data_IF_111377090545
#
_entry.id   IF_111377090545
#
_cell.length_a   1.000
_cell.length_b   1.000
_cell.length_c   1.000
_cell.angle_alpha   90.00
_cell.angle_beta   90.00
_cell.angle_gamma   90.00
#
_symmetry.space_group_name_H-M   'P 1'
#
loop_
_entity.id
_entity.type
_entity.pdbx_description
1 polymer ?
#
# COMPACT_ATOMS: atom_id res chain seq x y z
N UNK A 1 19.57 -24.80 70.45
CA UNK A 1 20.95 -25.08 70.61
C UNK A 1 21.44 -25.95 69.46
N UNK A 2 22.11 -25.83 69.14
CA UNK A 2 23.57 -24.84 69.26
C UNK A 2 23.85 -24.64 67.84
N UNK A 3 25.16 -23.40 67.24
CA UNK A 3 25.30 -22.58 68.07
C UNK A 3 26.55 -21.19 66.53
N UNK A 4 26.37 -20.24 67.51
CA UNK A 4 27.03 -19.23 66.42
C UNK A 4 28.47 -19.09 66.88
N UNK A 5 29.52 -18.60 66.04
CA UNK A 5 30.58 -17.62 66.73
C UNK A 5 30.76 -16.30 65.81
N UNK A 6 31.24 -15.33 66.57
CA UNK A 6 31.08 -14.03 66.34
C UNK A 6 32.97 -13.77 66.72
N UNK A 7 33.46 -12.20 65.50
CA UNK A 7 34.50 -11.97 66.39
C UNK A 7 34.58 -10.57 65.45
N UNK A 8 34.41 -9.08 65.60
CA UNK A 8 35.28 -8.52 66.59
C UNK A 8 35.77 -8.02 65.35
N UNK A 9 36.12 -6.31 65.24
CA UNK A 9 36.69 -5.36 65.92
C UNK A 9 38.50 -5.22 65.66
N UNK A 10 38.46 -4.08 64.93
CA UNK A 10 38.80 -2.90 65.45
C UNK A 10 39.80 -1.83 64.16
N UNK A 11 39.55 -1.16 63.62
CA UNK A 11 40.27 0.39 64.01
C UNK A 11 41.95 0.82 63.86
N UNK A 12 42.05 1.53 63.29
CA UNK A 12 42.86 3.12 62.80
C UNK A 12 44.43 2.66 63.15
N UNK A 13 45.04 4.16 62.82
CA UNK A 13 46.11 5.01 63.50
C UNK A 13 47.08 5.14 62.14
N UNK A 14 47.42 5.80 61.13
CA UNK A 14 47.81 6.69 61.07
C UNK A 14 49.41 6.93 61.40
N UNK A 15 49.75 7.86 60.86
CA UNK A 15 51.54 8.59 60.73
C UNK A 15 52.12 8.48 59.21
N UNK A 16 51.82 9.94 58.06
CA UNK A 16 52.59 10.76 58.12
C UNK A 16 54.08 10.91 57.92
N UNK A 17 54.57 11.03 56.62
CA UNK A 17 56.29 11.53 56.70
C UNK A 17 56.69 12.05 55.71
N UNK A 18 56.71 13.80 55.68
CA UNK A 18 56.89 14.94 54.94
C UNK A 18 58.00 14.66 54.03
N UNK A 19 58.24 15.10 53.12
CA UNK A 19 59.25 15.97 52.47
C UNK A 19 58.88 16.80 51.09
N UNK A 20 59.49 18.17 51.68
CA UNK A 20 59.37 19.10 51.31
C UNK A 20 60.19 19.13 49.65
N UNK A 21 59.53 20.06 48.75
CA UNK A 21 60.54 20.81 47.92
C UNK A 21 59.41 21.93 47.33
N UNK A 22 59.45 23.84 47.20
CA UNK A 22 58.70 24.83 46.95
C UNK A 22 59.02 25.01 45.20
N UNK A 23 58.68 25.51 44.86
CA UNK A 23 58.21 25.57 43.30
C UNK A 23 59.10 26.03 41.83
N UNK A 24 59.00 26.08 41.16
CA UNK A 24 59.07 26.97 39.68
C UNK A 24 57.49 27.45 39.44
N UNK A 25 57.51 28.88 39.32
CA UNK A 25 55.80 29.40 38.99
C UNK A 25 55.73 28.95 37.31
N UNK A 26 54.66 28.33 37.23
CA UNK A 26 54.16 28.39 35.88
C UNK A 26 52.65 27.55 35.61
N UNK A 27 52.11 28.95 35.14
CA UNK A 27 50.86 28.64 34.94
C UNK A 27 50.07 27.60 33.72
N UNK A 28 50.05 26.49 34.07
CA UNK A 28 49.22 25.48 33.48
C UNK A 28 48.27 24.31 34.20
N UNK A 29 46.92 24.90 34.84
CA UNK A 29 46.71 23.81 35.61
C UNK A 29 46.08 22.58 34.60
N UNK A 30 46.37 21.30 35.69
CA UNK A 30 46.34 19.93 34.89
C UNK A 30 44.78 20.17 34.29
N UNK A 31 44.64 19.45 33.03
CA UNK A 31 43.26 19.09 32.06
C UNK A 31 42.36 18.65 33.35
N UNK A 32 41.39 19.04 33.51
CA UNK A 32 39.98 18.47 34.09
C UNK A 32 39.59 17.85 33.07
N UNK A 33 40.39 16.44 33.59
CA UNK A 33 39.09 15.25 32.82
C UNK A 33 37.96 15.41 33.51
N UNK A 34 37.13 15.83 32.32
CA UNK A 34 35.93 15.73 32.59
C UNK A 34 34.84 14.76 31.87
N UNK A 35 34.36 13.85 32.81
CA UNK A 35 33.92 12.64 32.89
C UNK A 35 32.98 13.17 31.57
N UNK A 36 32.55 13.03 30.24
CA UNK A 36 31.46 13.61 30.11
C UNK A 36 30.07 12.94 30.95
N UNK A 37 29.26 14.11 30.95
CA UNK A 37 27.67 13.51 31.14
C UNK A 37 27.45 12.40 31.06
N UNK A 38 27.14 11.63 31.06
CA UNK A 38 26.37 10.49 30.26
C UNK A 38 25.26 11.26 29.62
N UNK A 39 24.90 11.11 28.45
CA UNK A 39 23.72 11.97 27.71
C UNK A 39 22.88 12.10 28.26
N UNK A 40 22.01 12.87 28.38
CA UNK A 40 20.28 13.00 28.59
C UNK A 40 19.90 11.79 28.51
N UNK A 41 19.85 11.00 29.59
CA UNK A 41 18.62 9.94 28.68
C UNK A 41 17.38 10.62 28.08
N UNK A 42 17.42 10.37 26.59
CA UNK A 42 16.07 10.84 25.78
C UNK A 42 15.28 10.00 26.16
N UNK A 43 14.08 11.38 26.72
CA UNK A 43 12.81 11.20 27.17
C UNK A 43 12.32 9.75 26.10
N UNK A 44 12.41 8.74 26.75
CA UNK A 44 11.62 7.97 25.73
C UNK A 44 10.13 8.75 25.81
N UNK A 45 9.74 9.58 25.24
CA UNK A 45 8.44 10.05 25.58
C UNK A 45 7.67 8.93 25.03
N UNK A 46 6.67 8.46 25.64
CA UNK A 46 6.01 7.10 26.17
C UNK A 46 5.35 7.33 24.38
N UNK A 47 5.95 5.65 23.99
CA UNK A 47 5.65 5.75 22.24
C UNK A 47 4.07 5.69 21.87
N UNK A 48 3.47 6.85 21.38
CA UNK A 48 1.84 7.16 21.28
C UNK A 48 1.39 5.93 20.77
N UNK A 49 1.00 4.57 21.27
CA UNK A 49 0.35 3.58 20.81
C UNK A 49 -0.66 4.14 20.19
N UNK A 50 -0.63 3.83 18.67
CA UNK A 50 -1.69 4.37 17.83
C UNK A 50 -2.54 2.93 17.89
N UNK A 51 -3.76 2.76 17.24
CA UNK A 51 -4.96 2.04 17.67
C UNK A 51 -5.67 2.27 16.15
N UNK A 52 -6.20 0.76 15.50
CA UNK A 52 -6.86 0.87 14.51
C UNK A 52 -7.73 0.15 15.03
N UNK A 53 -9.02 0.81 14.66
CA UNK A 53 -10.42 0.56 14.69
C UNK A 53 -11.10 0.21 13.86
N UNK A 54 -12.13 -0.49 13.70
CA UNK A 54 -12.63 -1.12 12.77
C UNK A 54 -13.95 -1.22 13.16
N UNK A 55 -15.39 -1.81 12.53
CA UNK A 55 -16.92 -1.53 12.82
C UNK A 55 -16.92 -2.37 14.20
N UNK A 56 -16.27 -3.37 14.49
CA UNK A 56 -16.68 -4.61 15.57
C UNK A 56 -15.31 -4.35 16.36
N UNK A 57 -14.11 -4.22 16.03
CA UNK A 57 -12.75 -4.90 17.06
C UNK A 57 -11.77 -3.14 16.92
N UNK A 58 -10.76 -3.18 17.66
CA UNK A 58 -9.41 -2.58 17.90
C UNK A 58 -8.46 -3.67 17.70
N UNK A 59 -7.66 -3.09 16.84
CA UNK A 59 -6.36 -3.37 17.38
C UNK A 59 -4.64 -2.69 17.65
N UNK A 60 -4.12 -2.97 18.79
CA UNK A 60 -2.91 -2.46 19.08
C UNK A 60 -2.34 -2.27 17.34
N UNK A 61 -1.06 -1.43 17.12
CA UNK A 61 -0.51 -1.41 16.25
C UNK A 61 1.13 -1.03 16.53
N UNK A 62 1.76 -1.46 15.75
CA UNK A 62 3.53 -1.79 15.92
C UNK A 62 3.83 -0.73 15.49
N UNK A 63 5.22 0.01 15.13
CA UNK A 63 6.00 0.80 14.19
C UNK A 63 6.54 0.08 13.72
N UNK A 64 6.73 0.80 12.37
CA UNK A 64 7.24 -0.09 11.19
C UNK A 64 9.19 -0.32 11.57
N UNK A 65 9.31 0.74 12.34
CA UNK A 65 10.57 0.71 12.61
C UNK A 65 10.87 0.43 13.90
N UNK A 66 10.18 -0.67 14.82
CA UNK A 66 10.10 -1.70 15.58
C UNK A 66 9.91 -3.08 15.01
N UNK A 67 9.45 -3.36 13.51
CA UNK A 67 9.45 -5.05 13.26
C UNK A 67 10.66 -5.60 12.95
N UNK A 68 10.89 -6.85 13.30
CA UNK A 68 12.22 -7.49 13.01
C UNK A 68 10.94 -8.02 11.59
N UNK A 69 12.23 -7.54 10.84
CA UNK A 69 11.89 -7.81 9.33
C UNK A 69 13.81 -8.36 8.08
N UNK A 70 14.13 -9.31 8.78
CA UNK A 70 15.46 -9.49 8.17
C UNK A 70 15.60 -10.09 6.79
N UNK A 71 13.98 -10.40 6.27
CA UNK A 71 14.06 -10.53 5.13
C UNK A 71 13.90 -9.45 3.56
N UNK A 72 13.31 -8.04 4.53
CA UNK A 72 13.00 -7.27 3.51
C UNK A 72 12.06 -7.08 3.29
N UNK A 73 10.99 -8.06 3.82
CA UNK A 73 8.96 -8.27 3.37
C UNK A 73 8.74 -6.96 3.28
N UNK A 74 9.09 -5.91 3.98
CA UNK A 74 8.16 -4.96 4.15
C UNK A 74 8.95 -3.63 3.26
N UNK A 75 9.60 -3.63 2.60
CA UNK A 75 10.53 -2.75 1.91
C UNK A 75 9.51 -2.41 1.04
N UNK A 76 8.82 -1.02 1.10
CA UNK A 76 8.13 -0.23 0.11
C UNK A 76 8.97 0.95 -0.94
N UNK A 77 8.42 0.76 -2.20
CA UNK A 77 9.17 1.77 -3.02
C UNK A 77 9.42 3.51 -2.99
N UNK A 78 9.87 3.88 -2.96
CA UNK A 78 10.36 5.22 -2.45
C UNK A 78 9.33 6.26 -3.31
N UNK A 79 8.23 6.94 -3.15
CA UNK A 79 6.80 7.57 -3.37
C UNK A 79 7.40 8.29 -4.75
N UNK A 80 8.38 9.09 -4.57
CA UNK A 80 9.18 10.02 -5.48
C UNK A 80 9.40 9.04 -6.85
N UNK A 81 9.60 8.09 -6.64
CA UNK A 81 9.72 7.90 -8.18
C UNK A 81 8.18 7.31 -8.79
N UNK A 82 7.29 7.80 -7.98
CA UNK A 82 5.59 7.16 -8.37
C UNK A 82 5.31 7.88 -9.42
N UNK A 83 4.92 7.78 -10.89
CA UNK A 83 4.92 8.85 -11.88
C UNK A 83 3.96 9.77 -12.19
N UNK A 84 3.18 9.31 -11.36
CA UNK A 84 2.23 10.63 -11.50
C UNK A 84 1.93 11.41 -9.90
N UNK A 85 2.58 12.50 -9.93
CA UNK A 85 3.82 13.46 -9.07
C UNK A 85 2.07 13.78 -7.65
N UNK A 86 1.09 14.02 -8.25
CA UNK A 86 -0.14 14.38 -7.54
C UNK A 86 -0.69 13.28 -6.45
N UNK A 87 -0.36 11.96 -7.14
CA UNK A 87 -0.89 10.92 -5.94
C UNK A 87 0.13 10.14 -5.41
N UNK A 88 1.35 10.63 -5.43
CA UNK A 88 2.53 10.66 -4.93
C UNK A 88 2.59 9.99 -3.42
N UNK A 89 2.12 11.47 -2.55
CA UNK A 89 1.26 11.09 -1.14
C UNK A 89 0.61 9.69 -0.58
N UNK A 90 -0.43 9.33 -1.71
CA UNK A 90 -0.94 8.29 -1.57
C UNK A 90 -0.28 6.84 -1.64
N UNK A 91 0.84 6.84 -1.89
CA UNK A 91 1.86 5.93 -2.50
C UNK A 91 3.38 5.72 -0.76
N UNK A 92 2.69 6.50 -0.36
CA UNK A 92 4.09 6.66 1.27
C UNK A 92 4.03 5.54 1.82
N UNK A 93 5.20 5.38 2.32
CA UNK A 93 5.38 3.93 3.59
C UNK A 93 4.34 3.93 4.34
N UNK A 94 3.74 2.98 4.94
CA UNK A 94 3.19 3.03 6.29
C UNK A 94 4.19 2.93 7.39
N UNK A 95 3.66 3.63 8.20
CA UNK A 95 4.25 3.94 9.39
C UNK A 95 4.34 2.89 10.80
N UNK A 96 2.72 2.58 10.84
CA UNK A 96 2.43 1.24 11.37
C UNK A 96 1.75 0.02 11.11
N UNK A 97 1.70 -0.49 11.68
CA UNK A 97 0.94 -2.04 11.05
C UNK A 97 0.35 -2.82 11.95
N UNK A 98 -0.43 -3.60 12.07
CA UNK A 98 -1.35 -4.84 12.93
C UNK A 98 -0.31 -6.03 12.86
N UNK A 99 0.39 -6.46 14.10
CA UNK A 99 0.99 -7.64 14.13
C UNK A 99 -0.13 -8.70 14.23
N UNK A 100 -0.30 -9.60 12.93
CA UNK A 100 -1.36 -10.78 12.64
C UNK A 100 -1.18 -11.60 14.04
N UNK A 101 -0.41 -12.51 14.51
CA UNK A 101 -0.20 -13.43 15.16
C UNK A 101 -0.55 -13.13 16.42
N UNK A 102 -0.62 -12.30 17.09
CA UNK A 102 -1.42 -11.76 18.01
C UNK A 102 -3.33 -11.55 17.88
N UNK A 103 -3.77 -12.24 16.88
CA UNK A 103 -5.12 -11.37 16.71
C UNK A 103 -5.77 -12.82 16.05
N UNK A 104 -6.53 -13.77 16.66
CA UNK A 104 -7.62 -14.33 16.00
C UNK A 104 -7.91 -14.30 14.56
N UNK A 105 -7.41 -14.39 13.57
CA UNK A 105 -8.27 -14.35 12.25
C UNK A 105 -9.44 -14.27 11.92
N UNK A 106 -10.71 -14.92 12.96
CA UNK A 106 -11.74 -14.93 12.86
C UNK A 106 -12.60 -14.24 13.46
N UNK A 107 -11.67 -12.91 14.38
CA UNK A 107 -12.23 -11.74 14.99
C UNK A 107 -12.77 -10.82 13.82
N UNK A 108 -13.99 -10.67 14.09
CA UNK A 108 -15.20 -9.68 13.64
C UNK A 108 -14.67 -8.13 13.39
N UNK A 109 -14.30 -7.87 11.77
CA UNK A 109 -13.92 -6.27 12.23
C UNK A 109 -15.21 -5.67 11.14
N UNK A 110 -16.12 -6.20 10.87
CA UNK A 110 -17.74 -5.82 10.63
C UNK A 110 -18.35 -7.23 10.54
N UNK A 111 -19.56 -6.75 10.46
CA UNK A 111 -21.39 -7.42 11.23
C UNK A 111 -20.97 -9.09 9.90
N UNK A 112 -20.07 -8.33 8.66
CA UNK A 112 -20.46 -9.44 7.84
C UNK A 112 -19.10 -10.13 7.44
N UNK A 113 -17.85 -9.06 7.95
CA UNK A 113 -16.72 -10.00 7.67
C UNK A 113 -15.70 -10.14 9.23
N UNK A 114 -15.06 -10.91 8.88
CA UNK A 114 -13.17 -11.55 9.82
C UNK A 114 -12.46 -10.79 9.19
N UNK A 115 -11.13 -10.69 10.08
CA UNK A 115 -9.96 -10.05 10.13
C UNK A 115 -9.26 -10.69 9.03
N UNK A 116 -9.23 -11.66 8.94
CA UNK A 116 -8.77 -12.62 7.89
C UNK A 116 -9.05 -12.75 6.35
N UNK A 117 -10.13 -11.86 6.06
CA UNK A 117 -10.89 -11.50 4.82
C UNK A 117 -9.95 -10.63 4.12
N UNK A 118 -9.46 -9.78 4.93
CA UNK A 118 -8.72 -8.81 4.54
C UNK A 118 -7.13 -8.82 4.65
N UNK A 119 -6.21 -9.84 5.88
CA UNK A 119 -5.26 -9.01 6.19
C UNK A 119 -5.19 -10.80 6.62
N UNK A 120 -4.15 -12.06 6.04
CA UNK A 120 -3.75 -13.14 6.16
C UNK A 120 -2.33 -13.21 6.34
N UNK A 121 -1.82 -13.71 7.40
CA UNK A 121 -0.42 -14.29 7.79
C UNK A 121 0.12 -14.58 6.57
N UNK A 122 -0.42 -15.26 6.00
CA UNK A 122 0.14 -16.45 4.35
C UNK A 122 0.29 -15.21 3.39
N UNK A 123 0.11 -13.66 3.29
CA UNK A 123 0.10 -12.76 2.68
C UNK A 123 0.96 -11.68 3.31
N UNK A 124 1.90 -12.17 4.75
CA UNK A 124 2.49 -11.65 5.36
C UNK A 124 2.18 -11.17 7.06
N UNK A 125 2.39 -11.56 8.09
CA UNK A 125 2.63 -11.67 9.11
C UNK A 125 2.24 -9.96 9.77
N UNK A 126 3.03 -9.18 9.30
CA UNK A 126 2.47 -8.15 9.89
C UNK A 126 1.75 -6.86 8.41
N UNK A 127 0.22 -6.47 8.81
CA UNK A 127 -0.38 -5.49 8.14
C UNK A 127 -1.37 -4.50 8.38
N UNK A 128 -1.92 -4.02 6.87
CA UNK A 128 -3.03 -2.57 7.17
C UNK A 128 -3.69 -2.79 6.28
N UNK A 129 -4.91 -2.47 6.77
CA UNK A 129 -6.29 -2.49 5.83
C UNK A 129 -7.20 -1.12 6.66
N UNK A 130 -7.56 -0.33 5.56
CA UNK A 130 -8.18 0.74 5.47
C UNK A 130 -9.54 0.51 6.37
N UNK A 131 -10.00 1.38 7.64
CA UNK A 131 -11.38 0.83 8.01
C UNK A 131 -12.56 1.44 7.26
N UNK A 132 -12.00 2.97 6.62
CA UNK A 132 -12.96 3.06 4.65
C UNK A 132 -13.63 2.05 4.29
N UNK A 133 -12.72 1.72 4.11
CA UNK A 133 -13.00 0.23 2.87
C UNK A 133 -13.80 -0.89 3.39
N UNK A 134 -12.87 -1.85 4.53
CA UNK A 134 -14.45 -2.50 4.80
C UNK A 134 -15.34 -1.79 5.26
N UNK A 135 -15.49 -0.50 5.71
CA UNK A 135 -16.85 0.25 5.73
C UNK A 135 -17.90 0.15 4.57
N UNK A 136 -17.07 0.75 3.38
CA UNK A 136 -17.63 0.46 2.16
C UNK A 136 -18.16 -0.58 2.03
N UNK A 137 -17.13 -1.93 2.07
CA UNK A 137 -17.67 -3.18 1.45
C UNK A 137 -19.32 -3.53 2.03
N UNK A 138 -19.26 -2.89 4.03
CA UNK A 138 -20.33 -3.97 4.76
C UNK A 138 -21.45 -3.17 4.07
N UNK A 139 -21.59 -2.05 3.99
CA UNK A 139 -22.58 -1.02 3.22
C UNK A 139 -22.92 -2.06 1.50
N UNK A 140 -21.94 -2.27 0.80
CA UNK A 140 -22.26 -2.78 -0.11
C UNK A 140 -22.91 -4.17 0.43
N UNK A 141 -22.42 -4.76 0.75
CA UNK A 141 -23.10 -6.16 1.43
C UNK A 141 -24.53 -5.49 1.77
N UNK A 142 -24.83 -4.55 2.50
CA UNK A 142 -26.14 -4.72 3.32
C UNK A 142 -27.31 -4.02 1.99
N UNK A 143 -26.69 -3.41 1.14
CA UNK A 143 -27.55 -2.49 0.14
C UNK A 143 -27.52 -3.64 -0.89
N UNK A 144 -26.82 -4.65 -1.19
CA UNK A 144 -26.99 -5.90 -2.18
C UNK A 144 -27.88 -7.43 -1.71
N UNK A 145 -27.68 -7.58 -0.31
CA UNK A 145 -28.12 -8.07 0.76
C UNK A 145 -27.71 -9.67 0.12
N UNK A 146 -26.25 -9.52 -0.63
CA UNK A 146 -25.62 -11.08 -0.80
C UNK A 146 -24.61 -10.92 -0.75
N UNK A 147 -24.24 -12.50 -0.09
CA UNK A 147 -22.85 -12.64 0.18
C UNK A 147 -21.51 -12.02 -0.72
N UNK A 148 -19.76 -11.12 0.28
CA UNK A 148 -19.49 -10.69 -0.43
C UNK A 148 -18.07 -11.87 -0.30
N UNK A 149 -17.65 -12.12 -1.37
CA UNK A 149 -16.51 -13.07 -0.67
C UNK A 149 -14.70 -12.45 -1.33
N UNK A 150 -14.34 -12.39 -0.48
CA UNK A 150 -13.08 -11.43 -0.52
C UNK A 150 -11.70 -12.32 -0.74
N UNK A 151 -11.35 -12.44 -2.27
CA UNK A 151 -10.41 -13.11 -1.98
C UNK A 151 -9.09 -12.78 -1.90
N UNK A 152 -8.61 -11.31 -2.03
CA UNK A 152 -7.72 -10.54 -1.37
C UNK A 152 -7.94 -9.03 -1.04
N UNK A 153 -7.45 -9.09 -0.04
CA UNK A 153 -6.94 -7.91 0.66
C UNK A 153 -5.54 -6.93 0.70
N UNK A 154 -5.21 -7.34 1.82
CA UNK A 154 -3.65 -6.65 2.58
C UNK A 154 -2.42 -7.75 1.36
N UNK A 155 -1.84 -7.28 1.09
CA UNK A 155 -0.10 -7.76 0.68
C UNK A 155 0.69 -6.93 1.19
N UNK A 156 1.75 -7.75 2.14
CA UNK A 156 3.43 -7.15 1.96
C UNK A 156 3.82 -6.87 0.59
N UNK A 157 4.81 -6.16 0.40
CA UNK A 157 5.62 -5.41 -0.84
C UNK A 157 6.34 -7.03 -1.35
N UNK A 158 7.04 -7.83 -0.29
CA UNK A 158 7.58 -8.90 -0.77
C UNK A 158 6.89 -9.80 -1.44
N UNK A 159 5.39 -10.92 -1.44
CA UNK A 159 4.20 -11.52 -1.25
C UNK A 159 4.04 -10.53 -2.88
N UNK A 160 3.87 -9.46 -2.38
CA UNK A 160 2.62 -8.71 -3.98
C UNK A 160 4.25 -8.85 -5.30
N UNK A 161 5.38 -8.61 -4.70
CA UNK A 161 6.84 -8.78 -5.75
C UNK A 161 6.88 -9.88 -6.47
N UNK A 162 6.43 -10.98 -5.39
CA UNK A 162 6.73 -12.85 -5.89
C UNK A 162 5.54 -12.78 -6.84
N UNK A 163 4.37 -12.07 -6.48
CA UNK A 163 2.72 -12.29 -7.64
C UNK A 163 3.46 -12.39 -9.47
N UNK A 164 3.55 -13.30 -10.24
CA UNK A 164 4.31 -12.90 -11.34
C UNK A 164 2.87 -11.88 -12.12
N UNK A 165 3.77 -10.88 -12.61
CA UNK A 165 2.67 -9.66 -13.35
C UNK A 165 2.25 -8.58 -12.08
N UNK A 166 2.88 -8.90 -11.07
CA UNK A 166 2.46 -7.70 -9.96
C UNK A 166 2.46 -6.26 -10.62
N UNK A 167 1.73 -5.60 -10.11
CA UNK A 167 2.12 -4.12 -10.15
C UNK A 167 2.90 -3.63 -9.01
N UNK A 168 4.12 -3.14 -9.63
CA UNK A 168 5.25 -2.39 -8.58
C UNK A 168 4.94 -1.68 -7.50
N UNK A 169 3.37 -0.99 -7.85
CA UNK A 169 2.75 0.22 -7.46
C UNK A 169 1.00 -0.72 -7.22
N UNK A 170 0.92 -1.42 -6.15
CA UNK A 170 -0.18 -2.04 -6.29
C UNK A 170 -0.99 -1.57 -4.93
N UNK A 171 -2.27 -1.36 -5.20
CA UNK A 171 -2.71 -1.06 -3.90
C UNK A 171 -3.32 -1.89 -2.61
N UNK A 172 -3.16 -2.74 -2.95
CA UNK A 172 -3.20 -4.13 -2.29
C UNK A 172 -1.78 -4.09 -0.69
N UNK A 173 -1.01 -3.21 -1.14
CA UNK A 173 0.12 -2.64 -0.31
C UNK A 173 -0.41 -1.61 0.68
N UNK A 174 -1.02 -1.27 0.26
CA UNK A 174 -1.44 0.21 0.99
C UNK A 174 -2.84 -0.40 1.35
N UNK A 175 -3.39 -0.84 1.81
CA UNK A 175 -4.39 -1.69 2.59
C UNK A 175 -5.65 -1.01 1.41
N UNK A 176 -5.71 -0.99 1.05
CA UNK A 176 -6.83 0.14 0.32
C UNK A 176 -7.64 -0.34 -1.33
N UNK A 177 -7.28 -1.55 -0.96
CA UNK A 177 -8.18 -2.34 -2.52
C UNK A 177 -8.33 -3.99 -2.06
N UNK A 178 -9.37 -4.22 -2.76
CA UNK A 178 -9.98 -5.98 -2.56
C UNK A 178 -10.53 -6.16 -3.66
N UNK A 179 -9.79 -7.68 -3.96
CA UNK A 179 -10.48 -8.09 -5.12
C UNK A 179 -11.76 -8.90 -4.41
N UNK A 180 -12.39 -9.42 -4.97
CA UNK A 180 -13.87 -9.92 -4.55
C UNK A 180 -14.84 -10.21 -5.26
N UNK A 181 -16.09 -11.17 -5.51
CA UNK A 181 -16.93 -11.73 -5.70
C UNK A 181 -18.30 -11.25 -5.40
N UNK A 182 -19.56 -11.23 -5.65
CA UNK A 182 -20.71 -11.13 -4.72
C UNK A 182 -21.83 -12.45 -5.38
N UNK A 183 -21.90 -13.34 -4.48
CA UNK A 183 -22.35 -14.53 -4.80
C UNK A 183 -24.03 -13.75 -5.53
N UNK A 184 -24.39 -14.94 -6.32
CA UNK A 184 -25.24 -14.99 -7.30
C UNK A 184 -25.42 -13.03 -7.75
N UNK A 185 -24.14 -12.58 -8.11
CA UNK A 185 -24.28 -11.71 -9.11
C UNK A 185 -23.46 -11.27 -10.07
N UNK A 186 -23.54 -11.05 -11.67
CA UNK A 186 -22.33 -10.97 -12.13
C UNK A 186 -21.64 -10.07 -11.87
N UNK A 187 -20.00 -10.59 -12.40
CA UNK A 187 -18.88 -9.52 -12.36
C UNK A 187 -18.88 -8.18 -12.87
N UNK A 188 -19.92 -8.40 -14.12
CA UNK A 188 -19.47 -6.62 -14.93
C UNK A 188 -20.53 -5.99 -13.95
N UNK A 189 -21.44 -6.45 -13.37
CA UNK A 189 -21.90 -5.41 -12.57
C UNK A 189 -21.98 -4.61 -11.33
N UNK A 190 -20.50 -5.38 -11.02
CA UNK A 190 -19.68 -4.40 -9.69
C UNK A 190 -19.23 -3.28 -10.00
N UNK A 191 -18.50 -3.08 -11.24
CA UNK A 191 -17.52 -1.52 -11.03
C UNK A 191 -18.45 -0.65 -11.04
N UNK A 192 -19.77 -0.61 -11.56
CA UNK A 192 -21.09 0.55 -10.79
C UNK A 192 -20.94 0.44 -9.61
N UNK A 193 -21.05 -0.64 -9.00
CA UNK A 193 -21.49 -0.99 -7.48
C UNK A 193 -20.22 -0.34 -6.31
N UNK A 194 -19.06 -0.50 -7.13
CA UNK A 194 -17.62 -0.37 -6.50
C UNK A 194 -17.70 1.85 -7.05
N UNK A 195 -17.74 1.89 -7.46
CA UNK A 195 -17.63 3.50 -7.67
C UNK A 195 -19.07 4.38 -7.29
N UNK A 196 -20.39 3.18 -7.09
CA UNK A 196 -21.50 3.99 -5.61
C UNK A 196 -20.46 3.99 -4.92
N UNK A 197 -19.79 3.43 -4.26
CA UNK A 197 -19.19 3.63 -2.79
C UNK A 197 -17.61 4.16 -3.03
N UNK A 198 -17.39 4.62 -3.72
CA UNK A 198 -16.46 5.51 -3.97
C UNK A 198 -14.86 5.04 -3.93
N UNK A 199 -15.03 3.80 -5.00
CA UNK A 199 -13.61 3.13 -5.63
C UNK A 199 -13.09 4.07 -6.72
N UNK A 200 -12.44 4.71 -6.89
CA UNK A 200 -11.91 5.54 -7.42
C UNK A 200 -10.92 4.48 -8.95
N UNK A 201 -10.72 3.52 -8.43
CA UNK A 201 -10.37 2.49 -9.59
C UNK A 201 -11.13 1.24 -9.94
N UNK A 202 -11.59 0.55 -10.94
CA UNK A 202 -11.87 -1.25 -10.43
C UNK A 202 -11.14 -1.91 -11.92
N UNK A 203 -10.73 -2.67 -11.65
CA UNK A 203 -10.50 -3.28 -12.69
C UNK A 203 -12.08 -5.02 -12.97
N UNK A 204 -12.08 -6.12 -13.54
CA UNK A 204 -13.04 -6.17 -13.78
C UNK A 204 -12.16 -7.84 -14.37
N UNK A 205 -11.88 -8.83 -13.89
CA UNK A 205 -11.70 -10.46 -13.94
C UNK A 205 -12.74 -11.08 -14.42
N UNK A 206 -12.41 -12.26 -15.01
CA UNK A 206 -13.33 -13.48 -15.30
C UNK A 206 -14.20 -13.68 -14.04
N UNK A 207 -13.45 -14.10 -12.45
CA UNK A 207 -14.43 -14.55 -11.25
C UNK A 207 -14.52 -13.40 -10.38
N UNK A 208 -13.70 -12.21 -10.59
CA UNK A 208 -13.79 -11.17 -9.65
C UNK A 208 -13.71 -9.49 -10.41
N UNK A 209 -13.84 -8.89 -9.12
CA UNK A 209 -13.48 -7.49 -9.78
C UNK A 209 -12.37 -7.41 -8.76
N UNK A 210 -11.21 -6.50 -8.87
CA UNK A 210 -10.36 -5.51 -8.26
C UNK A 210 -11.34 -3.88 -8.28
N UNK A 211 -11.17 -3.37 -6.72
CA UNK A 211 -11.89 -2.42 -6.56
C UNK A 211 -10.89 -1.80 -5.78
N UNK A 212 -10.05 -0.64 -6.45
CA UNK A 212 -9.53 -0.17 -4.86
C UNK A 212 -9.72 1.39 -4.80
N UNK A 213 -9.26 2.32 -3.62
CA UNK A 213 -9.89 3.67 -2.77
C UNK A 213 -8.87 4.49 -3.08
N UNK A 214 -7.68 4.35 -3.58
CA UNK A 214 -6.57 5.20 -3.70
C UNK A 214 -6.49 6.60 -3.81
N UNK A 215 -7.66 7.18 -4.35
CA UNK A 215 -7.93 8.45 -3.97
C UNK A 215 -8.77 8.74 -2.58
N UNK A 216 -8.85 7.94 -1.67
CA UNK A 216 -9.38 8.50 -0.25
C UNK A 216 -8.35 8.75 0.52
N UNK A 217 -8.37 9.40 1.63
CA UNK A 217 -7.48 9.84 2.77
C UNK A 217 -6.72 8.69 3.30
N UNK A 218 -5.41 8.09 3.45
CA UNK A 218 -4.93 7.30 4.05
C UNK A 218 -5.39 7.23 5.62
N UNK A 219 -5.51 5.74 6.01
CA UNK A 219 -5.97 5.47 7.77
C UNK A 219 -5.14 6.15 8.66
N UNK A 220 -5.24 7.38 9.06
CA UNK A 220 -4.63 8.11 10.21
C UNK A 220 -3.98 6.80 11.09
N UNK A 221 -4.88 5.61 11.61
CA UNK A 221 -4.16 4.66 12.48
C UNK A 221 -2.63 4.21 11.55
N UNK A 222 -2.42 4.01 10.44
CA UNK A 222 -0.81 3.65 9.70
C UNK A 222 -0.69 4.41 8.96
N UNK A 223 -1.08 5.64 9.32
CA UNK A 223 -0.12 6.90 8.68
C UNK A 223 0.01 8.29 9.29
N UNK A 224 1.18 9.01 8.95
CA UNK A 224 0.70 10.18 10.28
C UNK A 224 0.18 10.99 9.32
N UNK A 225 -0.29 12.36 10.26
CA UNK A 225 -1.50 13.38 9.40
C UNK A 225 -0.24 14.25 8.97
N UNK A 226 0.65 14.19 8.81
CA UNK A 226 1.82 15.07 8.09
C UNK A 226 2.20 14.73 6.51
N UNK A 227 1.57 13.45 6.38
CA UNK A 227 1.76 12.96 4.94
C UNK A 227 0.14 12.93 4.21
N UNK A 228 -0.77 13.14 5.29
CA UNK A 228 -2.32 13.69 4.70
C UNK A 228 -2.63 15.03 4.77
N UNK A 229 -2.02 15.61 4.67
CA UNK A 229 -2.07 16.96 3.97
C UNK A 229 -1.94 17.13 1.95
N UNK A 230 -2.92 16.36 1.76
CA UNK A 230 -3.20 17.02 0.61
C UNK A 230 -4.75 17.34 0.30
N UNK A 231 -4.83 18.60 0.93
CA UNK A 231 -5.76 19.38 0.52
C UNK A 231 -5.72 19.87 -0.86
N UNK A 232 -6.63 19.75 -1.65
CA UNK A 232 -6.63 19.82 -3.03
C UNK A 232 -6.13 18.78 -4.09
N UNK A 233 -6.32 17.34 -3.58
CA UNK A 233 -6.09 16.95 -5.30
C UNK A 233 -7.25 17.34 -5.88
N UNK A 234 -7.07 18.22 -6.97
CA UNK A 234 -7.78 17.87 -8.59
C UNK A 234 -7.90 16.27 -8.66
N UNK A 235 -9.19 15.75 -9.02
CA UNK A 235 -9.74 14.48 -9.45
C UNK A 235 -9.14 14.25 -10.46
N UNK A 236 -7.70 13.83 -10.26
CA UNK A 236 -6.78 13.08 -11.51
C UNK A 236 -7.63 11.97 -11.68
N UNK A 237 -8.00 11.81 -12.92
CA UNK A 237 -8.33 10.68 -13.56
C UNK A 237 -7.61 9.43 -13.65
N UNK A 238 -7.50 8.39 -13.09
CA UNK A 238 -6.47 7.37 -12.94
C UNK A 238 -6.56 6.75 -14.83
N UNK A 239 -7.72 7.15 -15.13
CA UNK A 239 -7.44 6.57 -16.84
C UNK A 239 -6.86 7.33 -17.62
N UNK A 240 -6.38 8.77 -17.33
CA UNK A 240 -5.44 9.59 -17.59
C UNK A 240 -3.75 8.73 -17.27
N UNK A 241 -3.58 8.30 -16.38
CA UNK A 241 -2.34 7.90 -16.51
C UNK A 241 -2.22 6.48 -17.35
N UNK A 242 -3.31 5.87 -17.32
CA UNK A 242 -3.12 4.47 -17.73
C UNK A 242 -2.98 4.87 -19.56
N UNK A 243 -3.87 5.84 -20.06
CA UNK A 243 -3.63 6.29 -21.10
C UNK A 243 -2.44 6.60 -22.06
N UNK A 244 -1.39 7.87 -20.85
CA UNK A 244 -0.33 7.88 -21.06
C UNK A 244 0.89 6.77 -20.76
N UNK A 245 0.54 5.53 -20.30
CA UNK A 245 1.43 4.12 -20.19
C UNK A 245 1.04 3.29 -21.44
N UNK A 246 -0.18 3.20 -21.90
CA UNK A 246 -0.28 2.72 -22.77
C UNK A 246 0.73 2.62 -24.51
N UNK A 247 0.74 1.92 -25.25
CA UNK A 247 1.49 1.90 -26.58
C UNK A 247 0.58 1.14 -27.37
N UNK A 248 0.41 1.43 -28.40
CA UNK A 248 -0.07 1.30 -29.96
C UNK A 248 0.99 1.17 -31.25
N UNK A 249 0.75 -0.37 -31.25
CA UNK A 249 1.73 -0.53 -32.53
C UNK A 249 0.92 -0.28 -33.94
N UNK A 250 1.14 -0.30 -35.23
CA UNK A 250 0.10 -1.00 -36.09
C UNK A 250 0.96 -1.15 -37.61
N UNK A 251 0.95 -1.67 -38.18
CA UNK A 251 1.58 -2.34 -39.50
C UNK A 251 0.49 -2.82 -40.68
N UNK A 252 0.51 -1.93 -41.95
CA UNK A 252 -0.82 -2.10 -43.25
C UNK A 252 -0.34 -3.62 -43.61
N UNK A 253 -1.39 -4.04 -44.55
CA UNK A 253 -1.35 -5.17 -45.15
C UNK A 253 -1.92 -4.55 -46.61
N UNK A 254 -2.06 -5.05 -47.95
CA UNK A 254 -2.67 -5.07 -49.00
C UNK A 254 -4.34 -4.39 -48.66
N UNK A 255 -5.18 -5.15 -47.83
CA UNK A 255 -6.55 -5.06 -47.53
C UNK A 255 -6.79 -3.90 -46.24
N UNK A 256 -5.82 -4.17 -45.16
CA UNK A 256 -6.18 -3.71 -44.07
C UNK A 256 -5.25 -3.27 -43.02
N UNK A 257 -5.71 -2.16 -42.20
CA UNK A 257 -4.77 -1.85 -40.92
C UNK A 257 -4.74 -2.67 -39.77
N UNK A 258 -3.75 -3.18 -38.99
CA UNK A 258 -3.28 -4.26 -38.01
C UNK A 258 -3.17 -3.40 -36.59
N UNK A 259 -3.42 -3.19 -35.92
CA UNK A 259 -3.54 -2.76 -34.72
C UNK A 259 -3.10 -3.65 -33.94
N UNK A 260 -1.74 -3.33 -32.82
CA UNK A 260 -1.52 -4.08 -31.53
C UNK A 260 -1.61 -3.09 -30.44
N UNK A 261 -2.26 -3.07 -29.54
CA UNK A 261 -2.58 -2.41 -27.88
C UNK A 261 -1.81 -3.00 -27.14
N UNK A 262 -0.82 -2.30 -26.50
CA UNK A 262 -0.41 -3.07 -25.11
C UNK A 262 -0.66 -1.55 -24.24
N UNK A 263 -1.47 -2.11 -23.38
CA UNK A 263 -1.69 -1.53 -21.56
C UNK A 263 -0.95 -2.14 -20.76
N UNK A 264 -0.02 -1.56 -20.27
CA UNK A 264 0.55 -2.18 -19.15
C UNK A 264 -0.53 -2.32 -18.13
N UNK A 265 -0.79 -3.75 -17.38
CA UNK A 265 -1.66 -3.73 -16.32
C UNK A 265 -1.01 -4.77 -15.23
N UNK A 266 -1.64 -3.88 -14.22
CA UNK A 266 -0.95 -4.68 -13.09
C UNK A 266 -0.81 -5.73 -12.58
N UNK A 267 -1.95 -6.66 -12.93
CA UNK A 267 -1.83 -8.29 -12.20
C UNK A 267 -2.13 -9.41 -13.41
N UNK A 268 -1.31 -9.99 -13.49
CA UNK A 268 -1.55 -11.29 -14.58
C UNK A 268 -1.76 -13.05 -13.47
N UNK A 269 -1.52 -13.02 -12.37
CA UNK A 269 -1.31 -13.79 -11.06
C UNK A 269 -2.76 -14.20 -10.69
N UNK A 270 -3.99 -13.37 -10.84
CA UNK A 270 -5.11 -13.52 -10.72
C UNK A 270 -5.82 -13.98 -12.41
N UNK A 271 -5.53 -13.45 -13.09
CA UNK A 271 -6.14 -13.95 -14.46
C UNK A 271 -5.98 -12.61 -15.22
N UNK A 272 -6.33 -12.56 -16.69
CA UNK A 272 -6.38 -11.61 -17.49
C UNK A 272 -7.46 -10.26 -17.39
N UNK A 273 -7.67 -9.03 -16.76
CA UNK A 273 -8.57 -8.27 -16.78
C UNK A 273 -9.50 -8.35 -18.12
N UNK A 274 -10.64 -8.17 -18.59
CA UNK A 274 -11.36 -8.02 -19.26
C UNK A 274 -10.91 -7.17 -19.95
N UNK A 275 -10.58 -6.55 -21.49
CA UNK A 275 -10.58 -5.91 -22.38
C UNK A 275 -11.61 -5.81 -23.41
N UNK A 276 -12.56 -4.64 -23.48
CA UNK A 276 -13.22 -4.21 -24.64
C UNK A 276 -12.30 -3.45 -25.65
N UNK A 277 -11.95 -3.80 -27.05
CA UNK A 277 -11.38 -3.05 -28.05
C UNK A 277 -11.93 -2.49 -29.10
N UNK A 278 -12.02 -1.02 -29.30
CA UNK A 278 -12.95 -0.54 -30.34
C UNK A 278 -11.91 0.11 -31.07
N UNK A 279 -12.09 0.58 -32.54
CA UNK A 279 -11.62 1.18 -33.23
C UNK A 279 -12.60 1.88 -34.10
N UNK A 280 -12.97 3.46 -34.01
CA UNK A 280 -13.47 4.27 -34.38
C UNK A 280 -13.10 4.98 -35.93
N UNK A 281 -13.54 4.49 -36.97
CA UNK A 281 -13.42 4.75 -38.20
C UNK A 281 -12.84 5.99 -38.79
N UNK A 282 -12.36 7.00 -39.90
CA UNK A 282 -12.42 8.09 -39.89
C UNK A 282 -14.09 8.41 -40.10
N UNK A 283 -15.03 7.78 -40.54
CA UNK A 283 -16.06 7.23 -41.50
C UNK A 283 -17.15 7.84 -39.67
N UNK A 284 -16.70 7.26 -38.64
CA UNK A 284 -17.19 7.49 -37.25
C UNK A 284 -17.80 5.98 -37.19
N UNK A 285 -17.58 4.95 -37.68
CA UNK A 285 -18.24 4.00 -37.83
C UNK A 285 -17.28 3.15 -36.49
N UNK A 286 -17.83 2.25 -35.63
CA UNK A 286 -17.33 1.64 -34.35
C UNK A 286 -17.10 0.18 -34.66
N UNK A 287 -15.78 -0.60 -35.12
CA UNK A 287 -15.76 -1.98 -34.94
C UNK A 287 -15.09 -2.77 -33.48
N UNK A 288 -16.06 -2.96 -32.80
CA UNK A 288 -15.20 -3.89 -31.61
C UNK A 288 -14.36 -4.90 -31.82
N UNK A 289 -13.34 -5.17 -30.80
CA UNK A 289 -12.30 -6.29 -30.86
C UNK A 289 -12.49 -7.16 -29.80
N UNK A 290 -12.36 -8.68 -30.08
CA UNK A 290 -11.77 -9.25 -28.64
C UNK A 290 -10.30 -9.72 -28.10
N UNK A 291 -9.23 -8.86 -29.48
CA UNK A 291 -7.72 -9.56 -28.98
C UNK A 291 -7.59 -7.96 -29.14
N UNK A 292 -6.21 -7.55 -28.50
CA UNK A 292 -5.45 -6.72 -28.62
C UNK A 292 -5.07 -6.61 -29.59
N UNK A 293 -5.01 -7.61 -30.89
CA UNK A 293 -4.79 -7.32 -32.12
C UNK A 293 -5.82 -7.19 -32.89
N UNK A 294 -6.44 -6.61 -33.64
CA UNK A 294 -7.04 -5.76 -34.53
C UNK A 294 -7.44 -5.41 -36.13
N UNK A 295 -8.20 -5.71 -37.10
CA UNK A 295 -8.40 -5.48 -38.36
C UNK A 295 -9.34 -4.00 -38.56
N UNK A 296 -8.85 -2.90 -38.72
CA UNK A 296 -9.77 -1.93 -39.51
C UNK A 296 -9.49 -1.88 -41.36
N UNK A 297 -10.42 -1.20 -41.80
CA UNK A 297 -10.56 -1.24 -43.65
C UNK A 297 -9.59 0.25 -43.55
N UNK A 298 -9.11 0.15 -44.71
CA UNK A 298 -7.74 0.71 -45.40
C UNK A 298 -8.51 2.39 -45.66
N UNK A 299 -9.34 3.01 -45.28
CA UNK A 299 -9.55 4.38 -45.39
C UNK A 299 -8.86 5.95 -44.83
N UNK A 300 -8.74 6.65 -45.68
CA UNK A 300 -7.62 7.23 -45.37
C UNK A 300 -8.47 8.71 -44.44
N UNK A 301 -7.43 8.68 -43.56
CA UNK A 301 -8.11 9.91 -42.52
C UNK A 301 -7.70 9.27 -41.26
N UNK A 302 -8.45 9.48 -39.86
CA UNK A 302 -8.56 9.81 -38.63
C UNK A 302 -8.85 8.25 -37.78
N UNK A 303 -8.23 7.38 -37.68
CA UNK A 303 -8.94 6.51 -36.34
C UNK A 303 -8.94 6.88 -35.20
N UNK A 304 -9.07 6.56 -34.54
CA UNK A 304 -9.60 6.66 -32.55
C UNK A 304 -9.67 4.89 -32.49
N UNK A 305 -9.16 5.20 -30.97
CA UNK A 305 -8.61 3.62 -30.70
C UNK A 305 -8.89 4.01 -28.98
N UNK A 306 -9.86 3.14 -28.93
CA UNK A 306 -10.80 3.35 -27.44
C UNK A 306 -10.61 1.67 -27.05
N UNK A 307 -9.62 1.65 -25.60
CA UNK A 307 -9.69 0.60 -24.83
C UNK A 307 -10.36 0.67 -23.50
N UNK A 308 -11.59 -0.43 -23.45
CA UNK A 308 -12.06 -0.56 -21.98
C UNK A 308 -11.49 -1.92 -21.08
N UNK A 309 -10.44 -1.18 -20.66
CA UNK A 309 -9.67 -2.63 -19.38
C UNK A 309 -10.44 -2.04 -17.89
N UNK A 310 -11.47 -3.02 -17.89
CA UNK A 310 -11.81 -3.62 -16.95
C UNK A 310 -12.89 -2.35 -16.49
N UNK A 311 -13.34 -1.84 -17.17
CA UNK A 311 -14.52 -0.66 -17.17
C UNK A 311 -13.51 0.66 -16.74
N UNK A 312 -12.12 0.53 -17.26
CA UNK A 312 -11.60 2.29 -17.10
C UNK A 312 -11.57 2.49 -18.68
N UNK A 313 -11.77 3.42 -19.37
CA UNK A 313 -11.32 4.07 -20.46
C UNK A 313 -9.98 4.88 -20.79
N UNK A 314 -9.00 4.00 -21.68
CA UNK A 314 -7.76 4.16 -22.32
C UNK A 314 -7.77 4.92 -23.96
N UNK A 315 -7.84 5.80 -23.70
CA UNK A 315 -8.25 6.16 -25.82
C UNK A 315 -7.00 6.82 -26.19
N UNK A 316 -6.26 6.60 -27.41
CA UNK A 316 -5.36 7.10 -27.86
C UNK A 316 -6.12 8.14 -29.18
N UNK A 317 -6.65 9.11 -29.15
CA UNK A 317 -7.60 9.74 -29.79
C UNK A 317 -7.13 10.07 -31.19
N UNK A 318 -6.16 10.24 -32.16
CA UNK A 318 -6.35 10.37 -33.48
C UNK A 318 -4.50 9.60 -34.00
N UNK A 319 -5.07 8.97 -35.05
CA UNK A 319 -4.19 8.21 -35.99
C UNK A 319 -4.56 8.28 -37.81
N UNK A 320 -3.55 9.17 -38.36
CA UNK A 320 -3.51 9.21 -40.01
C UNK A 320 -3.10 8.29 -40.30
N UNK A 321 -3.69 7.52 -41.39
CA UNK A 321 -2.72 6.85 -42.68
C UNK A 321 -3.30 7.37 -44.20
#
# INVERSE_FOLDING_TARGET
MPAKITAILSLLFATFFLNACEPPDSKVGPPKLTIPKAPPKQDQGEVKKTIACYLNSCFDTISVDQIEDPSGDYIYNDPNNFPNENLRNQYVRPLHLIDLLEINPATKVAPNFVLEDFMSEFKGRYALYSANVILKLQLMRNETKKPIYINSGYRNPAYNRDIAGSATWSRHMYGDAADFYIKDMAVKELPALCKKYGASFTLTYLQHIHCDWRESPLDPAFYTQTQLRADNVEKINFATFLQNQSKINFRQTDKNLIFSVYVPLPDEDEGVPTHEWSVILPTNEIITADTETFYAPKIHGTYQIKVVVGGSIVVRDNFSW
#
